data_IF_422639020015
#
_entry.id   IF_422639020015
#
_cell.length_a   1.000
_cell.length_b   1.000
_cell.length_c   1.000
_cell.angle_alpha   90.00
_cell.angle_beta   90.00
_cell.angle_gamma   90.00
#
_symmetry.space_group_name_H-M   'P 1'
#
loop_
_entity.id
_entity.type
_entity.pdbx_description
1 polymer ?
#
# COMPACT_ATOMS: atom_id res chain seq x y z
N UNK A 1 -20.98 3.98 -5.98
CA UNK A 1 -21.11 3.90 -7.16
C UNK A 1 -19.97 5.11 -7.60
N UNK A 2 -18.77 4.02 -8.53
CA UNK A 2 -18.11 4.44 -9.15
C UNK A 2 -18.72 6.27 -10.56
N UNK A 3 -18.64 7.33 -9.64
CA UNK A 3 -19.17 8.03 -11.09
C UNK A 3 -18.34 8.16 -12.04
N UNK A 4 -19.11 8.24 -13.52
CA UNK A 4 -17.81 8.35 -14.22
C UNK A 4 -18.18 9.84 -15.20
N UNK A 5 -17.66 10.50 -15.19
CA UNK A 5 -17.34 12.01 -16.17
C UNK A 5 -17.65 12.02 -17.36
N UNK A 6 -18.79 11.43 -18.13
CA UNK A 6 -18.91 11.44 -19.37
C UNK A 6 -19.06 13.00 -20.00
N UNK A 7 -19.29 14.40 -19.40
CA UNK A 7 -19.04 14.92 -20.16
C UNK A 7 -17.66 16.00 -20.36
N UNK A 8 -16.57 15.36 -19.47
CA UNK A 8 -15.42 15.93 -19.34
C UNK A 8 -14.97 14.96 -20.45
N UNK A 9 -15.31 13.63 -20.60
CA UNK A 9 -14.51 12.36 -21.36
C UNK A 9 -15.21 13.08 -23.25
N UNK A 10 -16.20 13.60 -23.16
CA UNK A 10 -17.10 13.78 -24.34
C UNK A 10 -16.25 15.10 -24.87
N UNK A 11 -16.27 16.50 -23.82
CA UNK A 11 -15.32 17.62 -24.53
C UNK A 11 -13.99 17.25 -24.56
N UNK A 12 -13.39 16.30 -24.07
CA UNK A 12 -12.10 16.17 -24.92
C UNK A 12 -12.18 15.10 -26.02
N UNK A 13 -12.55 14.16 -26.03
CA UNK A 13 -12.84 13.49 -27.56
C UNK A 13 -12.90 14.55 -28.50
N UNK A 14 -13.96 15.42 -28.33
CA UNK A 14 -14.08 16.43 -29.58
C UNK A 14 -13.16 17.72 -29.25
N UNK A 15 -12.40 17.99 -28.35
CA UNK A 15 -11.17 18.75 -28.50
C UNK A 15 -9.67 18.08 -29.31
N UNK A 16 -9.74 16.82 -29.03
CA UNK A 16 -8.60 15.94 -29.66
C UNK A 16 -9.23 15.74 -31.25
N UNK A 17 -10.82 15.74 -31.98
CA UNK A 17 -11.23 15.36 -33.16
C UNK A 17 -10.89 16.41 -33.80
N UNK A 18 -11.20 17.92 -33.22
CA UNK A 18 -10.92 19.12 -33.82
C UNK A 18 -9.17 19.46 -34.03
N UNK A 19 -8.64 19.16 -32.97
CA UNK A 19 -6.93 19.35 -33.08
C UNK A 19 -6.31 18.31 -34.27
N UNK A 20 -7.26 17.06 -34.81
CA UNK A 20 -6.44 16.73 -35.79
C UNK A 20 -7.52 16.46 -36.80
N UNK A 21 -8.15 17.41 -37.05
CA UNK A 21 -8.60 18.09 -38.14
C UNK A 21 -9.68 16.95 -38.80
N UNK A 22 -10.66 16.17 -38.04
CA UNK A 22 -11.46 15.18 -38.15
C UNK A 22 -12.72 15.64 -37.98
N UNK A 23 -13.61 15.02 -39.16
CA UNK A 23 -15.27 15.15 -38.92
C UNK A 23 -15.50 14.37 -37.94
N UNK A 24 -16.85 14.29 -37.49
CA UNK A 24 -17.71 13.14 -36.85
C UNK A 24 -17.69 12.01 -37.27
N UNK A 25 -18.22 12.21 -38.72
CA UNK A 25 -17.94 11.12 -39.61
C UNK A 25 -17.00 10.43 -39.89
N UNK A 26 -15.81 11.05 -40.40
CA UNK A 26 -14.20 10.25 -40.27
C UNK A 26 -14.06 10.03 -39.19
N UNK A 27 -14.40 10.49 -37.56
CA UNK A 27 -14.02 9.73 -36.75
C UNK A 27 -14.69 8.23 -36.40
N UNK A 28 -16.35 8.69 -36.85
CA UNK A 28 -17.42 7.62 -36.62
C UNK A 28 -16.50 5.84 -37.53
N UNK A 29 -16.19 6.02 -38.97
CA UNK A 29 -16.28 5.44 -40.18
C UNK A 29 -15.77 3.76 -39.58
N UNK A 30 -16.68 3.00 -39.84
CA UNK A 30 -15.89 1.30 -39.34
C UNK A 30 -15.92 0.93 -37.99
N UNK A 31 -16.59 1.89 -36.90
CA UNK A 31 -16.92 1.73 -35.96
C UNK A 31 -18.03 2.09 -35.58
N UNK A 32 -18.88 3.20 -35.44
CA UNK A 32 -19.75 3.59 -35.23
C UNK A 32 -20.91 4.73 -36.19
N UNK A 33 -22.10 5.38 -36.12
CA UNK A 33 -22.39 6.29 -36.81
C UNK A 33 -21.87 7.61 -36.27
N UNK A 34 -22.21 8.42 -37.15
CA UNK A 34 -21.58 9.79 -37.04
C UNK A 34 -22.85 9.95 -35.56
N UNK A 35 -23.93 9.56 -35.54
CA UNK A 35 -24.62 10.39 -34.23
C UNK A 35 -23.91 9.77 -33.01
N UNK A 36 -23.48 8.53 -32.96
CA UNK A 36 -22.93 8.35 -31.85
C UNK A 36 -22.13 8.76 -31.45
N UNK A 37 -21.03 9.14 -32.24
CA UNK A 37 -19.97 9.83 -31.71
C UNK A 37 -20.53 11.57 -31.47
N UNK A 38 -21.23 12.13 -32.18
CA UNK A 38 -21.86 13.36 -31.20
C UNK A 38 -22.90 12.97 -30.25
N UNK A 39 -23.49 12.03 -29.80
CA UNK A 39 -23.83 11.29 -28.45
C UNK A 39 -23.00 11.49 -27.60
N UNK A 40 -21.85 10.80 -28.00
CA UNK A 40 -20.45 10.44 -26.83
C UNK A 40 -19.60 12.37 -26.52
N UNK A 41 -19.54 12.67 -27.85
CA UNK A 41 -18.95 14.25 -27.92
C UNK A 41 -20.13 15.15 -26.88
N UNK A 42 -21.05 14.91 -26.62
CA UNK A 42 -22.15 15.73 -25.84
C UNK A 42 -22.30 15.38 -24.58
N UNK A 43 -21.43 14.37 -24.47
CA UNK A 43 -21.89 13.18 -23.11
C UNK A 43 -23.42 12.70 -22.36
N UNK A 44 -23.72 12.06 -23.66
CA UNK A 44 -25.00 11.84 -23.46
C UNK A 44 -25.15 9.97 -23.16
N UNK A 45 -23.86 9.61 -23.58
CA UNK A 45 -23.81 8.09 -23.33
C UNK A 45 -22.27 7.48 -23.20
N UNK A 46 -22.16 6.46 -22.68
CA UNK A 46 -20.74 6.00 -22.34
C UNK A 46 -19.90 5.10 -24.35
N UNK A 47 -19.06 5.80 -24.30
CA UNK A 47 -18.50 4.72 -25.47
C UNK A 47 -18.57 2.74 -24.89
N UNK A 48 -18.45 2.11 -25.47
CA UNK A 48 -18.10 0.77 -25.40
C UNK A 48 -17.23 0.70 -25.16
N UNK A 49 -16.07 0.17 -24.44
CA UNK A 49 -14.80 -0.32 -24.77
C UNK A 49 -14.03 -0.58 -26.14
N UNK A 50 -14.38 -1.58 -26.58
CA UNK A 50 -14.50 -1.03 -28.15
C UNK A 50 -14.22 -0.21 -28.76
N UNK A 51 -15.09 0.79 -28.98
CA UNK A 51 -15.28 2.01 -29.59
C UNK A 51 -14.54 2.89 -28.93
N UNK A 52 -13.97 3.34 -27.75
CA UNK A 52 -13.09 4.11 -26.74
C UNK A 52 -11.90 3.46 -27.03
N UNK A 53 -11.40 2.16 -27.49
CA UNK A 53 -10.05 1.98 -27.49
C UNK A 53 -9.68 2.63 -29.14
N UNK A 54 -10.85 2.38 -30.33
CA UNK A 54 -10.45 2.72 -31.62
C UNK A 54 -10.17 4.15 -31.48
N UNK A 55 -11.38 5.07 -30.64
CA UNK A 55 -10.70 6.04 -30.70
C UNK A 55 -9.70 6.73 -30.55
N UNK A 56 -9.05 6.16 -29.37
CA UNK A 56 -7.55 6.55 -28.48
C UNK A 56 -6.61 6.31 -29.97
N UNK A 57 -6.87 5.02 -30.53
CA UNK A 57 -5.78 5.08 -31.89
C UNK A 57 -6.02 6.05 -32.89
N UNK A 58 -6.74 6.92 -33.26
CA UNK A 58 -7.33 7.37 -34.36
C UNK A 58 -6.84 8.94 -33.46
N UNK A 59 -7.23 8.89 -32.53
CA UNK A 59 -6.74 10.67 -31.76
C UNK A 59 -5.50 10.78 -31.27
N UNK A 60 -4.72 9.54 -31.52
CA UNK A 60 -3.49 9.48 -31.06
C UNK A 60 -3.35 9.43 -29.80
N UNK A 61 -3.93 8.75 -29.21
CA UNK A 61 -4.07 8.99 -27.44
C UNK A 61 -3.94 7.86 -26.72
N UNK A 62 -3.39 7.46 -25.39
CA UNK A 62 -3.46 5.99 -25.13
C UNK A 62 -5.32 5.60 -24.37
N UNK A 63 -5.45 4.50 -24.47
CA UNK A 63 -6.27 4.13 -23.24
C UNK A 63 -6.75 4.90 -22.22
N UNK A 64 -5.48 4.60 -21.87
CA UNK A 64 -5.05 5.15 -19.83
C UNK A 64 -5.51 6.85 -20.01
N UNK A 65 -5.17 7.57 -21.35
CA UNK A 65 -5.58 9.02 -20.96
C UNK A 65 -6.88 8.81 -20.82
N UNK A 66 -8.05 8.22 -21.91
CA UNK A 66 -9.44 8.47 -21.29
C UNK A 66 -9.90 8.17 -20.42
N UNK A 67 -9.25 7.09 -20.22
CA UNK A 67 -10.00 6.80 -18.51
C UNK A 67 -9.61 7.80 -17.46
N UNK A 68 -8.58 8.46 -17.26
CA UNK A 68 -8.24 9.33 -16.55
C UNK A 68 -9.14 10.72 -16.44
N UNK A 69 -9.68 11.00 -17.90
CA UNK A 69 -10.56 12.15 -18.48
C UNK A 69 -12.00 11.76 -17.71
N UNK A 70 -12.18 10.55 -17.80
CA UNK A 70 -13.20 9.70 -17.64
C UNK A 70 -13.36 9.74 -15.82
N UNK A 71 -12.23 10.29 -15.53
CA UNK A 71 -12.12 9.63 -13.90
C UNK A 71 -12.05 11.45 -13.25
N UNK A 72 -11.51 12.64 -14.01
CA UNK A 72 -11.17 13.73 -13.93
C UNK A 72 -10.15 14.16 -12.67
N UNK A 73 -9.87 15.45 -12.29
CA UNK A 73 -9.10 15.75 -11.15
C UNK A 73 -9.06 14.87 -10.06
N UNK A 74 -10.05 14.43 -9.40
CA UNK A 74 -10.26 13.64 -8.51
C UNK A 74 -9.08 12.38 -8.44
N UNK A 75 -9.00 11.72 -9.56
CA UNK A 75 -7.99 10.82 -9.66
C UNK A 75 -6.47 11.15 -9.60
N UNK A 76 -6.16 12.48 -10.09
CA UNK A 76 -4.64 13.37 -9.68
C UNK A 76 -4.93 13.32 -8.09
N UNK A 77 -5.69 14.01 -7.46
CA UNK A 77 -5.54 14.31 -6.64
C UNK A 77 -6.11 13.29 -5.51
N UNK A 78 -6.69 12.22 -5.71
CA UNK A 78 -6.85 10.76 -5.05
C UNK A 78 -5.44 10.33 -4.83
N UNK A 79 -4.48 10.25 -6.08
CA UNK A 79 -3.54 9.65 -6.12
C UNK A 79 -2.09 10.60 -5.47
N UNK A 80 -1.95 11.59 -4.83
CA UNK A 80 -1.64 12.82 -4.99
C UNK A 80 -1.69 12.38 -3.12
N UNK A 81 -3.21 12.42 -2.89
CA UNK A 81 -3.37 12.26 -1.35
C UNK A 81 -2.89 11.15 -0.89
N UNK A 82 -3.25 10.20 -1.42
CA UNK A 82 -2.56 8.55 -1.02
C UNK A 82 -1.26 8.36 -0.87
N UNK A 83 -0.46 9.17 -1.94
CA UNK A 83 0.84 9.51 -1.76
C UNK A 83 1.23 10.25 -0.59
N UNK A 84 0.55 11.48 -0.29
CA UNK A 84 1.04 12.09 1.16
C UNK A 84 1.17 11.47 2.29
N UNK A 85 -0.50 10.70 2.45
CA UNK A 85 -0.36 9.87 3.58
C UNK A 85 0.48 8.72 3.48
N UNK A 86 0.58 7.99 2.94
CA UNK A 86 1.78 6.99 2.54
C UNK A 86 3.02 7.56 3.30
N UNK A 87 3.43 8.57 2.79
CA UNK A 87 4.42 9.37 3.60
C UNK A 87 4.14 9.96 4.92
N UNK A 88 2.85 10.29 5.63
CA UNK A 88 2.52 10.82 6.27
C UNK A 88 3.24 9.50 7.09
N UNK A 89 1.94 8.13 7.42
CA UNK A 89 2.01 7.42 7.95
C UNK A 89 3.76 6.46 8.18
N UNK A 90 4.54 6.72 7.25
CA UNK A 90 5.84 6.04 7.44
C UNK A 90 6.57 6.84 7.75
N UNK A 91 6.24 8.21 8.47
CA UNK A 91 7.36 9.05 8.70
C UNK A 91 6.93 9.36 10.80
N UNK A 92 5.20 8.44 10.78
CA UNK A 92 4.49 8.52 12.59
C UNK A 92 4.00 9.79 12.95
N UNK A 93 3.75 11.12 11.52
CA UNK A 93 3.39 12.13 11.69
C UNK A 93 2.10 11.71 11.41
N UNK A 94 1.27 11.26 12.71
CA UNK A 94 -0.20 11.24 12.80
C UNK A 94 -1.14 12.58 12.62
N UNK A 95 -0.93 13.29 13.53
CA UNK A 95 -1.62 14.39 13.83
C UNK A 95 -1.37 15.05 12.34
N UNK A 96 -0.93 15.30 11.61
CA UNK A 96 -0.92 15.90 10.14
C UNK A 96 -1.99 14.98 9.47
N UNK A 97 -1.76 13.57 9.52
CA UNK A 97 -2.71 12.54 8.82
C UNK A 97 -4.13 12.53 9.68
N UNK A 98 -4.29 12.79 10.47
CA UNK A 98 -5.34 13.16 11.27
C UNK A 98 -6.20 14.31 10.96
N UNK A 99 -5.41 15.42 10.73
CA UNK A 99 -6.08 16.68 10.09
C UNK A 99 -6.54 16.28 9.01
N UNK A 100 -5.33 16.02 7.88
CA UNK A 100 -5.85 15.99 6.44
C UNK A 100 -7.11 15.08 6.49
N UNK A 101 -7.46 13.86 6.79
CA UNK A 101 -8.36 13.03 7.05
C UNK A 101 -10.04 13.64 7.47
N UNK A 102 -9.36 14.43 8.70
CA UNK A 102 -10.94 15.04 9.32
C UNK A 102 -11.24 16.05 8.46
N UNK A 103 -10.14 16.71 7.48
CA UNK A 103 -10.72 18.20 6.82
C UNK A 103 -11.12 17.61 5.13
N UNK A 104 -10.76 16.68 5.42
CA UNK A 104 -11.97 15.36 4.14
C UNK A 104 -13.35 14.91 3.93
N UNK A 105 -13.17 13.87 5.94
CA UNK A 105 -14.60 13.77 6.22
C UNK A 105 -15.38 15.09 6.25
N UNK A 106 -15.33 16.10 6.58
CA UNK A 106 -16.06 17.26 6.85
C UNK A 106 -16.71 17.94 5.57
N UNK A 107 -15.78 17.60 4.40
CA UNK A 107 -16.81 17.88 3.03
C UNK A 107 -17.85 17.15 2.88
N UNK A 108 -19.29 18.01 3.01
CA UNK A 108 -20.47 16.94 2.52
C UNK A 108 -20.80 16.71 1.42
N UNK A 109 -20.20 17.39 0.33
CA UNK A 109 -21.03 17.18 -0.79
C UNK A 109 -19.76 16.60 -1.94
N UNK A 110 -18.23 15.92 -1.59
CA UNK A 110 -17.98 15.25 -2.48
C UNK A 110 -17.80 13.84 -2.72
N UNK A 111 -18.29 13.03 -3.65
CA UNK A 111 -17.74 12.05 -4.48
C UNK A 111 -16.70 11.51 -5.51
N UNK A 112 -16.28 11.12 -4.20
CA UNK A 112 -14.60 10.59 -5.13
C UNK A 112 -14.68 9.32 -5.18
N UNK A 113 -15.63 8.19 -4.68
CA UNK A 113 -15.86 6.66 -4.72
C UNK A 113 -15.52 6.05 -3.49
N UNK A 114 -16.37 5.02 -3.41
CA UNK A 114 -16.18 3.60 -2.33
C UNK A 114 -14.53 3.94 -1.38
N UNK A 115 -13.74 3.27 -2.65
CA UNK A 115 -12.02 3.34 -2.08
C UNK A 115 -11.28 4.37 -1.45
N UNK A 116 -11.81 5.82 -2.09
CA UNK A 116 -11.22 6.51 -1.66
C UNK A 116 -11.87 7.34 -0.32
N UNK A 117 -13.25 7.23 -0.07
CA UNK A 117 -13.51 7.12 1.37
C UNK A 117 -13.33 6.03 2.30
N UNK A 118 -13.24 4.81 2.00
CA UNK A 118 -12.52 3.77 2.28
C UNK A 118 -10.95 4.06 3.18
N UNK A 119 -10.20 4.86 2.17
CA UNK A 119 -8.22 5.04 2.04
C UNK A 119 -8.54 6.06 3.65
N UNK A 120 -9.60 7.34 3.57
CA UNK A 120 -9.30 8.08 4.21
C UNK A 120 -10.16 7.65 5.41
N UNK A 121 -11.06 7.01 5.65
CA UNK A 121 -11.65 6.63 7.10
C UNK A 121 -10.65 5.51 7.39
N UNK A 122 -9.67 4.59 6.60
CA UNK A 122 -8.66 3.87 7.18
C UNK A 122 -7.65 4.98 8.10
N UNK A 123 -7.13 5.81 7.48
CA UNK A 123 -6.05 6.73 7.66
C UNK A 123 -6.60 7.51 9.41
N UNK A 124 -7.92 7.84 9.36
CA UNK A 124 -8.19 9.06 10.46
C UNK A 124 -8.78 7.65 11.49
N UNK A 125 -9.02 6.81 11.24
CA UNK A 125 -8.85 5.75 12.57
C UNK A 125 -7.72 4.99 12.92
N UNK A 126 -6.77 4.82 12.33
CA UNK A 126 -5.26 4.69 12.32
C UNK A 126 -4.62 5.83 13.17
N UNK A 127 -5.08 7.06 12.99
CA UNK A 127 -4.39 8.22 13.33
C UNK A 127 -5.13 8.48 14.44
N UNK A 128 -6.39 8.51 14.85
CA UNK A 128 -6.91 8.86 16.27
C UNK A 128 -6.78 7.73 17.20
N UNK A 129 -6.38 6.69 16.87
CA UNK A 129 -5.53 5.31 17.66
C UNK A 129 -4.44 5.79 18.06
N UNK A 130 -3.35 6.13 17.40
CA UNK A 130 -2.21 6.69 17.81
C UNK A 130 -1.85 7.76 18.50
N UNK A 131 -2.99 8.84 18.22
CA UNK A 131 -2.57 10.53 18.75
C UNK A 131 -3.38 9.50 20.27
N UNK A 132 -4.50 8.93 20.25
CA UNK A 132 -5.15 8.64 21.69
C UNK A 132 -6.39 9.08 21.83
N UNK A 133 -6.93 9.77 20.69
CA UNK A 133 -8.27 10.11 20.54
C UNK A 133 -9.53 9.24 20.52
N UNK A 134 -9.12 7.78 20.43
CA UNK A 134 -9.75 7.08 20.14
C UNK A 134 -9.13 5.19 20.68
N UNK A 135 -9.89 4.87 21.77
CA UNK A 135 -9.29 3.19 22.48
C UNK A 135 -9.79 2.22 21.21
N UNK A 136 -8.59 1.42 21.52
CA UNK A 136 -8.35 0.21 20.71
C UNK A 136 -9.02 -0.49 19.83
N UNK A 137 -10.18 -0.56 20.96
CA UNK A 137 -11.36 -1.44 20.53
C UNK A 137 -12.37 -1.06 19.72
N UNK A 138 -12.72 0.47 20.33
CA UNK A 138 -13.38 1.50 18.81
C UNK A 138 -12.66 1.72 17.23
N UNK A 139 -11.31 1.72 17.40
CA UNK A 139 -10.19 1.64 16.69
C UNK A 139 -10.77 0.44 15.69
N UNK A 140 -10.22 -0.84 16.24
CA UNK A 140 -10.54 -2.35 15.60
C UNK A 140 -11.97 -2.26 14.75
N UNK A 141 -13.25 -2.13 15.98
CA UNK A 141 -14.63 -2.16 15.40
C UNK A 141 -14.74 -1.51 13.57
N UNK A 142 -14.26 0.19 14.01
CA UNK A 142 -14.49 1.11 12.90
C UNK A 142 -13.98 0.32 11.75
N UNK A 143 -12.50 -0.22 11.80
CA UNK A 143 -11.61 -0.81 10.40
C UNK A 143 -12.47 -1.93 10.47
N UNK A 144 -12.48 -2.53 10.71
CA UNK A 144 -13.56 -3.76 10.49
C UNK A 144 -14.65 -3.38 9.81
N UNK A 145 -15.54 -2.48 10.29
CA UNK A 145 -16.41 -2.00 9.57
C UNK A 145 -16.04 -1.68 8.13
N UNK A 146 -15.42 -0.88 8.01
CA UNK A 146 -14.15 -0.63 6.78
C UNK A 146 -14.21 -1.89 5.69
N UNK A 147 -14.14 -3.11 6.00
CA UNK A 147 -13.95 -4.66 5.21
C UNK A 147 -15.02 -5.24 4.84
N UNK A 148 -15.94 -4.40 4.27
CA UNK A 148 -17.48 -4.95 3.89
C UNK A 148 -17.04 -5.58 2.58
N UNK A 149 -17.23 -6.94 3.35
CA UNK A 149 -17.30 -8.63 1.90
C UNK A 149 -18.09 -8.46 1.25
N UNK A 150 -19.44 -7.72 1.45
CA UNK A 150 -20.96 -7.51 0.51
C UNK A 150 -20.45 -6.64 -0.68
N UNK A 151 -19.15 -5.76 -0.51
CA UNK A 151 -19.22 -5.00 -1.68
C UNK A 151 -18.36 -5.70 -2.63
N UNK A 152 -18.79 -5.43 -4.03
CA UNK A 152 -18.13 -5.88 -5.15
C UNK A 152 -16.80 -5.62 -5.37
N UNK A 153 -16.50 -4.28 -4.58
CA UNK A 153 -14.94 -4.22 -5.38
C UNK A 153 -13.93 -4.43 -3.86
N UNK A 154 -14.56 -5.37 -2.88
CA UNK A 154 -13.91 -6.02 -2.17
C UNK A 154 -12.66 -7.05 -2.42
N UNK A 155 -12.00 -7.62 -1.69
CA UNK A 155 -10.55 -7.83 -2.34
C UNK A 155 -9.75 -7.81 -3.67
N UNK A 156 -10.42 -6.67 -4.44
CA UNK A 156 -9.85 -6.48 -5.50
C UNK A 156 -8.75 -5.51 -5.88
N UNK A 157 -8.50 -4.96 -4.28
CA UNK A 157 -7.61 -3.65 -4.13
C UNK A 157 -6.41 -4.03 -2.95
N UNK A 158 -5.39 -3.26 -3.25
CA UNK A 158 -4.12 -3.85 -1.81
C UNK A 158 -5.31 -2.86 -0.66
N UNK A 159 -5.82 -1.86 -0.87
CA UNK A 159 -6.37 -0.79 0.45
C UNK A 159 -6.68 -1.86 1.40
N UNK A 160 -7.48 -3.16 1.48
CA UNK A 160 -8.34 -3.98 2.23
C UNK A 160 -7.07 -4.85 3.39
N UNK A 161 -5.92 -4.75 2.21
CA UNK A 161 -5.07 -6.13 3.17
C UNK A 161 -4.34 -5.02 3.72
N UNK A 162 -4.28 -3.67 3.39
CA UNK A 162 -3.55 -2.71 3.80
C UNK A 162 -3.94 -2.36 5.37
N UNK A 163 -5.82 -2.10 5.61
CA UNK A 163 -6.32 -2.37 6.96
C UNK A 163 -6.73 -3.05 7.53
N UNK A 164 -6.92 -4.71 6.77
CA UNK A 164 -6.34 -6.26 8.12
C UNK A 164 -4.95 -5.78 8.24
N UNK A 165 -3.71 -5.29 7.65
CA UNK A 165 -2.41 -5.22 8.37
C UNK A 165 -2.33 -4.15 9.53
N UNK A 166 -2.87 -3.00 9.50
CA UNK A 166 -3.22 -2.09 10.63
C UNK A 166 -3.80 -2.85 11.85
N UNK A 167 -4.99 -3.19 11.52
CA UNK A 167 -5.83 -4.01 12.58
C UNK A 167 -4.75 -5.12 13.48
N UNK A 168 -4.47 -6.16 12.65
CA UNK A 168 -3.09 -7.10 13.21
C UNK A 168 -1.91 -6.48 13.85
N UNK A 169 -1.67 -5.31 13.29
CA UNK A 169 -0.88 -4.19 14.28
C UNK A 169 -1.47 -4.01 15.92
N UNK A 170 -2.42 -3.36 15.37
CA UNK A 170 -3.26 -3.26 16.87
C UNK A 170 -3.75 -4.14 18.03
N UNK A 171 -3.56 -5.22 17.30
CA UNK A 171 -4.31 -6.19 17.99
C UNK A 171 -2.63 -6.67 19.01
N UNK A 172 -1.85 -6.53 18.19
CA UNK A 172 -0.23 -7.00 18.67
C UNK A 172 0.35 -6.34 19.53
N UNK A 173 -0.02 -4.63 19.58
CA UNK A 173 0.14 -3.58 20.19
C UNK A 173 -0.67 -3.91 21.47
N UNK A 174 -1.06 -3.86 21.21
CA UNK A 174 -2.36 -4.17 22.84
C UNK A 174 -2.52 -5.87 23.22
N UNK A 175 -1.25 -6.44 23.16
CA UNK A 175 -1.17 -7.31 23.69
C UNK A 175 -2.07 -8.88 23.36
N UNK A 176 -2.49 -8.63 22.35
CA UNK A 176 -4.06 -9.88 21.80
C UNK A 176 -3.05 -10.29 20.46
N UNK A 177 -2.41 -11.69 21.06
CA UNK A 177 -1.28 -12.10 19.85
C UNK A 177 -2.10 -13.27 19.12
N UNK A 178 -2.48 -13.36 19.66
CA UNK A 178 -3.69 -14.25 19.01
C UNK A 178 -4.77 -14.40 18.01
N UNK A 179 -5.53 -12.86 18.23
CA UNK A 179 -6.07 -12.40 17.27
C UNK A 179 -5.26 -11.59 16.57
N UNK A 180 -4.23 -10.99 16.18
CA UNK A 180 -2.98 -10.66 15.58
C UNK A 180 -3.02 -11.39 14.99
N UNK A 181 -2.22 -13.19 14.88
CA UNK A 181 -1.93 -14.32 14.11
C UNK A 181 -3.19 -14.52 13.37
N UNK A 182 -4.23 -14.52 13.93
CA UNK A 182 -5.23 -14.85 13.16
C UNK A 182 -5.75 -14.35 12.15
N UNK A 183 -5.67 -12.81 11.93
CA UNK A 183 -5.29 -11.85 11.22
C UNK A 183 -4.64 -12.10 10.36
N UNK A 184 -3.30 -12.01 10.66
CA UNK A 184 -1.87 -12.04 9.54
C UNK A 184 -2.13 -13.78 8.63
N UNK A 185 -2.79 -15.31 9.10
CA UNK A 185 -3.51 -15.74 8.98
C UNK A 185 -4.57 -15.70 7.79
N UNK A 186 -5.42 -15.27 8.17
CA UNK A 186 -6.26 -14.31 7.21
C UNK A 186 -5.51 -13.89 6.16
N UNK A 187 -4.13 -13.10 6.06
CA UNK A 187 -3.89 -12.22 5.03
C UNK A 187 -3.15 -13.20 3.89
N UNK A 188 -2.63 -14.12 5.16
CA UNK A 188 -2.06 -15.72 4.10
C UNK A 188 -2.22 -16.28 3.28
N UNK A 189 -3.98 -16.31 3.02
CA UNK A 189 -4.98 -17.57 2.48
C UNK A 189 -5.28 -16.95 1.58
N UNK A 190 -5.22 -15.00 0.68
CA UNK A 190 -5.39 -14.70 -0.42
C UNK A 190 -3.56 -14.96 -0.95
N UNK A 191 -3.38 -15.92 -1.34
CA UNK A 191 -2.08 -16.28 -2.31
C UNK A 191 -2.22 -15.77 -3.28
N UNK A 192 -2.84 -15.52 -4.55
CA UNK A 192 -3.08 -14.72 -5.37
C UNK A 192 -2.43 -12.93 -5.53
N UNK A 193 -3.34 -12.79 -4.79
CA UNK A 193 -3.06 -11.48 -4.05
C UNK A 193 -1.23 -11.14 -3.59
N UNK A 194 -0.66 -11.81 -3.21
CA UNK A 194 0.37 -11.86 -2.37
C UNK A 194 1.65 -12.16 -3.18
N UNK A 195 0.95 -13.07 -3.85
CA UNK A 195 2.24 -13.43 -4.97
C UNK A 195 2.44 -12.11 -5.81
N UNK A 196 1.41 -11.36 -6.44
CA UNK A 196 1.59 -9.99 -6.99
C UNK A 196 2.04 -8.92 -6.29
N UNK A 197 2.20 -8.98 -4.73
CA UNK A 197 2.51 -7.79 -4.00
C UNK A 197 3.32 -8.72 -3.28
N UNK A 198 4.72 -8.93 -3.64
CA UNK A 198 5.36 -9.04 -2.80
C UNK A 198 5.96 -8.38 -1.49
N UNK A 199 6.42 -6.86 -1.71
CA UNK A 199 7.05 -5.88 -0.67
C UNK A 199 5.89 -6.60 0.31
N UNK A 200 4.82 -6.45 0.29
CA UNK A 200 3.61 -6.79 1.64
C UNK A 200 3.71 -8.00 2.11
N UNK A 201 4.10 -9.02 0.94
CA UNK A 201 4.20 -10.29 2.12
C UNK A 201 5.76 -10.10 2.55
N UNK A 202 7.35 -9.58 2.13
CA UNK A 202 8.05 -9.20 3.10
C UNK A 202 7.83 -8.63 4.72
N UNK A 203 6.65 -8.01 4.35
CA UNK A 203 6.06 -6.67 5.67
C UNK A 203 5.65 -7.86 6.51
N UNK A 204 4.54 -8.96 5.66
CA UNK A 204 3.91 -9.98 6.67
C UNK A 204 4.98 -10.62 7.43
N UNK A 205 5.70 -11.22 6.55
CA UNK A 205 6.86 -12.12 6.85
C UNK A 205 7.85 -11.66 8.24
N UNK A 206 7.59 -10.54 8.38
CA UNK A 206 8.42 -9.74 9.19
C UNK A 206 7.76 -9.43 10.40
N UNK A 207 6.28 -8.70 9.76
CA UNK A 207 5.00 -9.21 11.59
C UNK A 207 5.48 -9.71 12.14
N UNK A 208 5.04 -11.20 11.06
CA UNK A 208 4.73 -12.59 11.80
C UNK A 208 6.10 -12.97 12.85
N UNK A 209 7.41 -12.96 12.48
CA UNK A 209 8.37 -13.39 12.75
C UNK A 209 8.43 -12.56 14.38
N UNK A 210 8.23 -10.87 14.27
CA UNK A 210 8.37 -10.26 15.17
C UNK A 210 7.01 -10.69 16.87
N UNK A 211 6.12 -11.15 16.06
CA UNK A 211 4.69 -11.63 16.73
C UNK A 211 4.83 -13.34 16.99
N UNK A 212 5.60 -14.14 16.43
CA UNK A 212 6.12 -15.45 17.38
C UNK A 212 7.41 -15.38 18.20
N UNK A 213 8.09 -14.01 17.82
CA UNK A 213 8.84 -14.07 19.12
C UNK A 213 8.27 -13.11 20.60
N UNK A 214 7.36 -12.80 20.57
CA UNK A 214 7.01 -12.15 21.70
C UNK A 214 6.15 -13.42 22.12
N UNK A 215 5.49 -14.04 21.60
CA UNK A 215 5.06 -15.27 21.84
C UNK A 215 5.97 -16.41 22.75
N UNK A 216 7.46 -16.24 22.45
CA UNK A 216 8.15 -17.03 22.66
C UNK A 216 8.40 -18.38 21.86
N UNK A 217 8.05 -18.08 20.84
CA UNK A 217 8.11 -19.11 19.68
C UNK A 217 9.46 -18.57 18.38
N UNK A 218 10.46 -19.29 18.76
CA UNK A 218 11.55 -18.20 18.91
C UNK A 218 11.97 -19.57 17.38
N UNK A 219 11.50 -20.42 17.22
CA UNK A 219 11.75 -21.63 16.20
C UNK A 219 10.46 -20.80 15.06
N UNK A 220 9.57 -20.51 15.47
CA UNK A 220 8.49 -20.18 13.95
C UNK A 220 8.99 -18.30 13.92
N UNK A 221 9.47 -17.91 14.74
CA UNK A 221 9.87 -16.64 14.54
C UNK A 221 11.38 -16.62 13.65
N UNK A 222 12.07 -17.54 13.97
CA UNK A 222 13.52 -17.31 13.06
C UNK A 222 12.90 -17.66 11.91
N UNK A 223 11.97 -19.24 11.50
CA UNK A 223 11.52 -19.63 10.00
C UNK A 223 10.71 -18.09 9.54
N UNK A 224 9.60 -17.73 9.86
CA UNK A 224 9.78 -16.35 9.50
C UNK A 224 10.83 -15.33 8.97
N UNK A 225 11.38 -14.82 10.23
CA UNK A 225 12.24 -13.94 9.43
C UNK A 225 13.14 -14.51 8.20
N UNK A 226 13.76 -15.97 7.87
CA UNK A 226 14.34 -16.36 7.24
C UNK A 226 13.39 -16.10 5.63
N UNK A 227 11.94 -16.38 5.49
CA UNK A 227 11.25 -16.97 4.49
C UNK A 227 11.16 -14.92 3.93
N UNK A 228 10.99 -14.17 4.88
CA UNK A 228 10.81 -12.89 4.78
C UNK A 228 12.65 -12.25 3.51
N UNK A 229 13.51 -12.94 4.37
CA UNK A 229 14.76 -12.75 3.86
C UNK A 229 15.25 -12.97 2.47
N UNK A 230 14.59 -14.42 2.51
CA UNK A 230 14.79 -15.59 1.12
C UNK A 230 13.94 -14.25 -0.17
N UNK A 231 12.75 -14.20 0.59
CA UNK A 231 11.61 -13.23 -0.45
C UNK A 231 12.60 -11.96 -0.85
N UNK A 232 13.54 -11.31 0.26
CA UNK A 232 13.65 -9.85 0.10
C UNK A 232 15.39 -10.21 -1.30
N UNK A 233 15.55 -11.08 -0.94
CA UNK A 233 16.43 -11.34 -1.98
C UNK A 233 16.48 -12.00 -3.27
N UNK A 234 15.62 -12.94 -3.73
CA UNK A 234 14.70 -13.51 -4.56
C UNK A 234 14.35 -12.04 -5.54
N UNK A 235 14.09 -11.08 -4.68
CA UNK A 235 13.56 -9.82 -5.29
C UNK A 235 14.47 -8.63 -5.43
N UNK A 236 15.65 -9.03 -5.06
CA UNK A 236 16.25 -7.60 -5.00
C UNK A 236 15.98 -6.44 -4.01
N UNK A 237 14.87 -6.85 -2.96
CA UNK A 237 14.38 -5.61 -1.94
C UNK A 237 14.92 -5.57 -0.79
N UNK A 238 15.34 -4.48 -0.27
CA UNK A 238 16.29 -4.15 1.15
C UNK A 238 14.95 -3.37 1.85
N UNK A 239 13.68 -3.34 0.84
CA UNK A 239 12.89 -2.13 2.29
C UNK A 239 12.60 -2.87 3.71
N UNK A 240 12.75 -3.87 3.95
CA UNK A 240 12.77 -4.52 5.15
C UNK A 240 13.93 -5.67 5.34
N UNK A 241 14.52 -5.69 4.23
CA UNK A 241 15.82 -6.95 4.96
C UNK A 241 16.59 -6.01 5.70
N UNK A 242 16.49 -5.13 6.10
CA UNK A 242 17.73 -4.48 7.87
C UNK A 242 16.83 -5.00 8.82
N UNK A 243 15.55 -5.12 9.23
CA UNK A 243 15.17 -5.27 9.45
C UNK A 243 14.65 -6.76 9.92
N UNK A 244 14.67 -7.36 8.95
CA UNK A 244 14.74 -9.42 8.94
C UNK A 244 15.66 -9.95 9.52
N UNK A 245 17.09 -9.08 9.31
CA UNK A 245 18.50 -9.94 9.46
C UNK A 245 18.55 -9.89 11.04
N UNK A 246 18.03 -7.83 11.07
CA UNK A 246 17.54 -7.53 13.50
C UNK A 246 16.87 -9.11 13.64
N UNK A 247 16.04 -9.45 13.07
CA UNK A 247 14.96 -9.91 13.81
C UNK A 247 15.56 -11.63 13.60
N UNK A 248 16.22 -11.95 12.65
CA UNK A 248 16.84 -13.01 12.57
C UNK A 248 18.21 -13.15 13.96
N UNK A 249 18.51 -12.45 13.88
CA UNK A 249 19.71 -12.38 15.11
C UNK A 249 19.39 -12.08 16.48
N UNK A 250 17.90 -11.65 16.64
CA UNK A 250 17.05 -12.07 17.96
C UNK A 250 17.20 -12.94 18.43
N UNK A 251 16.13 -13.89 17.24
CA UNK A 251 15.75 -14.87 17.22
C UNK A 251 17.23 -16.29 17.53
N UNK A 252 18.04 -16.20 16.77
CA UNK A 252 19.47 -17.17 17.08
C UNK A 252 19.83 -17.13 18.18
N UNK A 253 19.98 -15.87 18.83
CA UNK A 253 20.41 -15.30 20.28
C UNK A 253 19.65 -15.69 21.52
N UNK A 254 18.02 -16.25 21.21
CA UNK A 254 17.42 -17.03 21.98
C UNK A 254 17.15 -18.79 22.17
N UNK A 255 17.57 -19.11 20.86
CA UNK A 255 17.70 -20.08 20.30
C UNK A 255 19.04 -20.72 20.39
N UNK A 256 20.40 -19.87 21.28
CA UNK A 256 21.59 -20.08 21.67
C UNK A 256 22.31 -20.72 20.48
N UNK A 257 21.93 -20.64 19.35
CA UNK A 257 22.62 -20.37 18.18
C UNK A 257 24.27 -20.31 18.18
N UNK A 258 25.58 -20.84 17.87
CA UNK A 258 26.79 -20.02 17.36
C UNK A 258 27.00 -18.49 16.93
N UNK A 259 28.01 -18.56 18.10
CA UNK A 259 28.05 -16.66 17.92
C UNK A 259 28.20 -16.42 16.18
N UNK A 260 29.08 -16.96 15.42
CA UNK A 260 29.30 -16.50 13.97
C UNK A 260 27.68 -15.96 12.73
N UNK A 261 26.74 -16.59 13.46
CA UNK A 261 25.43 -16.72 12.80
C UNK A 261 24.85 -15.36 13.09
N UNK A 262 24.84 -15.02 14.56
CA UNK A 262 24.31 -14.18 15.63
C UNK A 262 25.19 -12.45 15.07
N UNK A 263 26.59 -12.74 15.19
CA UNK A 263 27.31 -11.25 14.64
C UNK A 263 26.98 -11.33 13.02
N UNK A 264 26.84 -12.29 12.20
CA UNK A 264 26.72 -12.15 10.64
C UNK A 264 25.20 -11.54 10.58
N UNK A 265 24.24 -11.90 11.26
CA UNK A 265 22.84 -11.33 11.29
C UNK A 265 23.28 -10.18 11.05
N UNK A 266 23.45 -9.49 12.63
CA UNK A 266 23.35 -8.09 12.78
C UNK A 266 24.13 -7.33 12.57
N UNK A 267 25.34 -7.75 11.86
CA UNK A 267 26.32 -6.89 10.45
C UNK A 267 25.83 -6.97 9.74
N UNK A 268 25.08 -7.47 8.87
CA UNK A 268 24.13 -7.72 7.67
C UNK A 268 22.98 -6.81 8.07
N UNK A 269 22.14 -6.64 8.95
CA UNK A 269 21.60 -5.56 9.30
C UNK A 269 22.07 -4.62 9.43
N UNK A 270 23.04 -4.15 10.37
CA UNK A 270 23.45 -2.79 10.10
C UNK A 270 24.20 -1.95 8.84
N UNK A 271 24.30 -2.70 7.93
CA UNK A 271 24.83 -2.39 6.59
C UNK A 271 23.49 -2.15 5.86
N UNK A 272 22.81 -2.95 5.63
CA UNK A 272 21.60 -2.61 5.20
C UNK A 272 21.03 -1.29 5.66
N UNK A 273 20.69 -1.36 6.71
CA UNK A 273 20.86 0.01 7.49
C UNK A 273 21.22 1.54 7.20
N UNK A 274 23.01 1.13 6.93
CA UNK A 274 23.41 2.61 6.63
C UNK A 274 23.55 2.65 4.99
N UNK A 275 23.29 1.53 4.13
CA UNK A 275 23.02 1.83 3.01
C UNK A 275 21.95 2.62 2.21
N UNK A 276 20.88 2.45 3.20
CA UNK A 276 19.09 2.69 3.68
C UNK A 276 19.27 4.23 4.18
N UNK A 277 20.26 4.86 4.85
CA UNK A 277 20.30 5.72 5.42
C UNK A 277 19.30 5.81 6.52
N UNK A 278 18.86 5.16 7.54
CA UNK A 278 18.45 4.68 8.65
C UNK A 278 18.62 4.88 9.96
N UNK A 279 19.18 6.23 10.15
CA UNK A 279 20.22 6.48 11.22
C UNK A 279 19.59 6.10 12.81
N UNK A 280 18.27 6.25 13.09
CA UNK A 280 17.12 5.50 13.99
C UNK A 280 17.83 4.14 13.99
N UNK A 281 17.38 3.36 12.96
CA UNK A 281 18.12 1.89 12.93
C UNK A 281 19.35 1.74 13.70
N UNK A 282 20.61 2.63 12.84
CA UNK A 282 21.95 2.28 13.01
C UNK A 282 22.22 2.07 14.17
N UNK A 283 21.85 3.57 15.31
CA UNK A 283 21.85 3.70 16.18
C UNK A 283 21.27 2.78 17.28
N UNK A 284 20.03 1.69 16.83
CA UNK A 284 19.44 1.26 17.48
C UNK A 284 20.37 -0.27 17.54
N UNK A 285 21.07 -1.01 16.64
CA UNK A 285 21.31 -1.70 16.55
C UNK A 285 23.06 -1.68 16.67
N UNK A 286 23.51 -0.49 16.90
CA UNK A 286 25.08 -0.53 17.94
C UNK A 286 25.30 -0.29 19.46
N UNK A 287 23.79 0.32 19.77
CA UNK A 287 23.57 0.36 20.93
C UNK A 287 23.18 -1.02 22.00
N UNK A 288 22.21 -1.56 21.24
CA UNK A 288 21.74 -3.03 21.36
C UNK A 288 22.51 -4.01 21.34
N UNK A 289 23.31 -4.31 20.23
CA UNK A 289 23.45 -5.09 19.86
C UNK A 289 25.44 -5.02 18.97
N UNK A 290 26.13 -3.84 19.85
CA UNK A 290 27.07 -3.83 19.56
C UNK A 290 28.19 -4.70 20.17
N UNK A 291 28.12 -5.63 21.05
CA UNK A 291 28.74 -7.19 21.49
C UNK A 291 29.19 -7.74 20.18
N UNK A 292 28.11 -7.52 19.25
CA UNK A 292 27.84 -8.93 17.86
C UNK A 292 28.41 -8.52 16.75
N UNK A 293 28.71 -6.98 16.46
CA UNK A 293 29.34 -6.67 15.44
C UNK A 293 30.72 -6.26 15.39
N UNK A 294 31.58 -6.73 16.57
CA UNK A 294 33.13 -7.31 16.59
C UNK A 294 33.54 -5.30 16.45
N UNK A 295 34.48 -5.35 17.04
CA UNK A 295 35.68 -3.60 16.71
C UNK A 295 35.86 -4.13 15.06
N UNK A 296 35.34 -3.30 14.39
CA UNK A 296 35.67 -3.33 13.41
C UNK A 296 37.08 -2.81 13.05
N UNK A 297 37.74 -3.69 12.74
CA UNK A 297 39.28 -3.71 12.30
C UNK A 297 39.12 -1.69 11.60
N UNK A 298 39.21 -1.13 12.20
CA UNK A 298 40.04 0.47 12.41
C UNK A 298 41.25 0.30 12.41
N UNK A 299 42.11 -0.67 11.38
CA UNK A 299 43.76 -0.96 11.54
C UNK A 299 43.31 -1.45 9.84
N UNK A 300 43.50 -0.50 8.79
CA UNK A 300 44.50 -1.04 8.09
C UNK A 300 44.29 1.04 7.32
N UNK A 301 45.98 1.45 7.18
CA UNK A 301 46.84 2.05 6.61
C UNK A 301 46.12 3.39 5.89
#
# INVERSE_FOLDING_TARGET
>A
MIELNTKALGMEIKRLRKLNNLSQSQLAEGICTQATISGIEAGKGYPSVDILYVLSIRLKVTLDFFYKILLNDAQEYIQETEKYLQELLKKKNYEEAFQLCSNELSQKNRQMGYKFDQLIKWNYFVSSYYLKKMDFRTSINNLKQLLDKSHPLFGQDFLDFKIQNSIAIIYAENQLYQESLNQYHLILSYKDFLSQQYRFHIKIYYNLSKLYFLLKDYEKSFKFANLGINMSVLNEDMSMAGQLYFQKGMCLERLKKGSTEINKSYQNSLLIFQLLKRDNYIEMVKEQKGKFLGKNNESNS
#
